data_IF_330739792840
#
_entry.id   IF_330739792840
#
_cell.length_a   1.000
_cell.length_b   1.000
_cell.length_c   1.000
_cell.angle_alpha   90.00
_cell.angle_beta   90.00
_cell.angle_gamma   90.00
#
_symmetry.space_group_name_H-M   'P 1'
#
loop_
_entity.id
_entity.type
_entity.pdbx_description
1 polymer ?
#
# COMPACT_ATOMS: atom_id res chain seq x y z
N UNK A 1 -7.36 -1.12 13.10
CA UNK A 1 -8.22 -0.75 12.76
C UNK A 1 -8.96 -0.62 14.05
N UNK A 2 -9.63 0.56 14.29
CA UNK A 2 -10.31 0.86 15.43
C UNK A 2 -11.75 0.46 15.84
N UNK A 3 -11.80 -1.34 15.74
CA UNK A 3 -13.32 -1.46 16.04
C UNK A 3 -13.97 -1.57 16.85
N UNK A 4 -13.39 -1.02 17.92
CA UNK A 4 -14.31 -1.27 19.37
C UNK A 4 -14.49 -2.51 20.09
N UNK A 5 -15.51 -2.98 20.33
CA UNK A 5 -15.54 -4.08 20.69
C UNK A 5 -15.78 -5.53 20.24
N UNK A 6 -15.35 -4.89 18.48
CA UNK A 6 -15.76 -6.10 17.61
C UNK A 6 -14.69 -7.16 17.40
N UNK A 7 -14.63 -8.53 17.93
CA UNK A 7 -13.53 -9.35 18.08
C UNK A 7 -13.58 -10.44 16.70
N UNK A 8 -11.86 -10.65 16.09
CA UNK A 8 -12.44 -12.37 15.36
C UNK A 8 -11.50 -13.20 16.18
N UNK A 9 -11.52 -14.36 15.94
CA UNK A 9 -10.46 -15.42 16.03
C UNK A 9 -9.71 -15.89 14.98
N UNK A 10 -8.08 -16.24 15.26
CA UNK A 10 -7.45 -16.18 16.24
C UNK A 10 -7.34 -14.39 16.76
N UNK A 11 -7.71 -14.07 18.13
CA UNK A 11 -7.61 -12.58 18.42
C UNK A 11 -6.24 -12.09 18.59
N UNK A 12 -5.07 -12.74 19.25
CA UNK A 12 -4.14 -12.21 19.25
C UNK A 12 -3.38 -12.11 18.09
N UNK A 13 -3.28 -12.69 17.53
CA UNK A 13 -2.69 -13.25 16.15
C UNK A 13 -2.85 -11.90 14.86
N UNK A 14 -4.28 -11.83 14.56
CA UNK A 14 -5.17 -10.79 13.90
C UNK A 14 -5.00 -9.72 14.48
N UNK A 15 -4.71 -9.29 15.52
CA UNK A 15 -4.56 -7.66 16.69
C UNK A 15 -3.39 -7.27 16.00
N UNK A 16 -2.23 -8.61 16.72
CA UNK A 16 -0.60 -8.28 16.46
C UNK A 16 -0.35 -7.84 15.20
N UNK A 17 -0.83 -8.92 14.68
CA UNK A 17 0.10 -8.72 13.38
C UNK A 17 -0.92 -8.85 11.93
N UNK A 18 -2.29 -8.61 11.98
CA UNK A 18 -3.52 -8.73 11.35
C UNK A 18 -3.36 -9.82 10.29
N UNK A 19 -3.21 -9.44 9.04
CA UNK A 19 -3.69 -10.80 8.17
C UNK A 19 -1.89 -10.87 7.26
N UNK A 20 -1.07 -9.97 7.16
CA UNK A 20 -0.02 -9.76 6.38
C UNK A 20 -0.38 -8.85 5.04
N UNK A 21 -1.42 -8.35 5.25
CA UNK A 21 -1.35 -7.29 4.27
C UNK A 21 -0.91 -6.02 4.38
N UNK A 22 -0.82 -5.60 5.71
CA UNK A 22 0.00 -4.95 5.80
C UNK A 22 1.63 -4.27 5.46
N UNK A 23 2.33 -5.96 6.09
CA UNK A 23 3.47 -6.17 5.23
C UNK A 23 3.74 -6.31 4.11
N UNK A 24 2.88 -6.90 3.18
CA UNK A 24 2.86 -6.46 1.73
C UNK A 24 2.82 -5.02 1.27
N UNK A 25 2.03 -4.46 1.77
CA UNK A 25 1.87 -2.99 1.15
C UNK A 25 2.83 -1.66 1.79
N UNK A 26 3.66 -2.43 3.20
CA UNK A 26 4.51 -1.91 3.20
C UNK A 26 5.60 -1.89 2.55
N UNK A 27 6.26 -3.47 2.32
CA UNK A 27 7.01 -3.95 1.54
C UNK A 27 7.38 -3.27 0.02
N UNK A 28 6.00 -3.59 -0.52
CA UNK A 28 5.62 -3.06 -2.14
C UNK A 28 6.11 -1.81 -2.23
N UNK A 29 5.83 -0.97 -1.36
CA UNK A 29 5.48 0.81 -1.06
C UNK A 29 6.82 1.42 -0.68
N UNK A 30 7.39 0.86 -0.10
CA UNK A 30 9.23 1.43 0.10
C UNK A 30 9.82 0.80 -1.04
N UNK A 31 9.56 -0.49 -1.42
CA UNK A 31 10.19 -0.91 -2.82
C UNK A 31 10.45 0.13 -3.74
N UNK A 32 9.13 0.67 -4.13
CA UNK A 32 9.06 1.78 -4.75
C UNK A 32 9.46 2.97 -4.45
N UNK A 33 9.69 3.41 -3.46
CA UNK A 33 10.35 4.25 -3.63
C UNK A 33 12.07 4.37 -3.22
N UNK A 34 12.27 2.97 -2.94
CA UNK A 34 13.48 3.04 -3.02
C UNK A 34 14.26 2.82 -4.49
N UNK A 35 13.33 2.40 -5.55
CA UNK A 35 13.50 2.27 -6.82
C UNK A 35 13.65 3.57 -7.48
N UNK A 36 12.61 4.24 -7.22
CA UNK A 36 12.72 6.44 -7.75
C UNK A 36 13.90 6.62 -6.93
N UNK A 37 14.81 6.55 -5.85
CA UNK A 37 15.92 7.05 -5.48
C UNK A 37 17.07 6.48 -6.18
N UNK A 38 16.87 4.65 -6.65
CA UNK A 38 17.95 4.26 -7.08
C UNK A 38 18.23 4.79 -8.84
N UNK A 39 16.81 4.91 -9.17
CA UNK A 39 16.82 5.41 -10.58
C UNK A 39 17.15 6.63 -10.68
N UNK A 40 17.20 7.88 -9.37
CA UNK A 40 17.48 9.22 -9.66
C UNK A 40 19.42 9.38 -9.72
N UNK A 41 19.76 8.18 -8.90
CA UNK A 41 21.06 7.95 -8.34
C UNK A 41 21.56 7.55 -9.58
N UNK A 42 21.42 6.52 -10.53
CA UNK A 42 21.88 5.55 -11.66
C UNK A 42 21.45 6.49 -12.95
N UNK A 43 21.64 7.75 -12.56
CA UNK A 43 21.76 8.72 -14.33
C UNK A 43 20.14 8.87 -14.77
N UNK A 44 19.53 8.88 -13.74
CA UNK A 44 18.07 9.43 -14.34
C UNK A 44 17.31 9.88 -15.33
N UNK A 45 17.29 8.37 -16.01
CA UNK A 45 17.02 8.68 -17.04
C UNK A 45 15.58 9.19 -17.58
N UNK A 46 14.87 9.20 -16.60
CA UNK A 46 13.09 9.85 -16.55
C UNK A 46 13.12 11.53 -16.44
N UNK A 47 14.72 11.72 -16.15
CA UNK A 47 14.81 13.46 -15.97
C UNK A 47 13.80 13.64 -14.70
N UNK A 48 13.40 12.80 -13.84
CA UNK A 48 12.64 13.28 -12.26
C UNK A 48 13.40 14.70 -11.88
N UNK A 49 12.48 15.42 -11.41
CA UNK A 49 12.99 16.38 -10.71
C UNK A 49 12.88 16.41 -9.24
N UNK A 50 14.00 15.99 -8.58
CA UNK A 50 14.35 15.68 -7.42
C UNK A 50 13.58 16.23 -5.89
N UNK A 51 13.11 17.32 -6.44
CA UNK A 51 12.39 18.35 -5.61
C UNK A 51 10.41 18.27 -5.87
N UNK A 52 10.34 16.87 -7.02
CA UNK A 52 9.01 16.69 -7.27
C UNK A 52 8.58 15.48 -7.45
N UNK A 53 9.30 14.64 -6.40
CA UNK A 53 8.83 13.06 -6.25
C UNK A 53 8.13 13.45 -5.10
N UNK A 54 6.95 12.63 -5.66
CA UNK A 54 5.27 12.70 -5.06
C UNK A 54 5.33 11.70 -4.34
N UNK A 55 5.96 10.37 -4.41
CA UNK A 55 6.21 8.65 -3.73
C UNK A 55 6.73 9.23 -2.24
N UNK A 56 6.24 8.83 -1.17
CA UNK A 56 6.59 9.20 -0.34
C UNK A 56 7.02 7.43 0.26
N UNK A 57 8.02 7.18 1.48
CA UNK A 57 7.65 5.73 1.90
C UNK A 57 6.49 6.14 2.92
N UNK A 58 6.50 4.75 3.66
CA UNK A 58 5.31 4.15 4.47
C UNK A 58 6.17 3.47 5.53
N UNK A 59 5.73 3.68 7.19
CA UNK A 59 5.77 3.19 8.33
C UNK A 59 4.29 2.61 8.51
N UNK A 60 3.97 1.13 9.53
CA UNK A 60 2.77 1.02 10.50
C UNK A 60 3.06 2.09 11.21
N UNK A 61 3.16 2.63 11.93
CA UNK A 61 3.30 3.43 12.87
C UNK A 61 2.73 5.38 12.21
N UNK A 62 2.44 6.00 13.35
CA UNK A 62 1.64 7.20 12.89
C UNK A 62 2.85 7.59 13.93
N UNK A 63 4.02 8.13 13.33
CA UNK A 63 5.04 9.16 13.76
C UNK A 63 5.03 10.40 13.00
N UNK A 64 4.74 11.67 13.76
CA UNK A 64 4.93 12.88 13.61
C UNK A 64 6.26 13.54 12.99
N UNK A 65 7.25 12.91 13.63
CA UNK A 65 8.83 13.29 13.89
C UNK A 65 9.14 13.21 12.32
N UNK A 66 8.58 11.79 11.71
CA UNK A 66 8.72 11.19 10.52
C UNK A 66 8.12 11.52 9.55
N UNK A 67 7.42 13.01 9.50
CA UNK A 67 6.41 13.23 8.23
C UNK A 67 7.13 14.08 7.38
N UNK A 68 8.41 15.23 7.60
CA UNK A 68 9.04 15.67 6.76
C UNK A 68 10.55 15.12 7.38
N UNK A 69 11.58 14.51 6.40
CA UNK A 69 12.90 14.31 6.72
C UNK A 69 13.66 14.51 5.78
N UNK A 70 15.11 14.65 5.71
CA UNK A 70 15.97 14.69 4.78
C UNK A 70 16.61 13.26 4.61
N UNK A 71 16.59 12.90 3.24
CA UNK A 71 17.50 11.45 3.23
C UNK A 71 18.11 11.89 1.45
N UNK A 72 19.17 10.68 2.00
CA UNK A 72 20.65 10.43 0.76
C UNK A 72 22.00 11.66 1.43
N UNK A 73 21.85 11.26 2.83
CA UNK A 73 23.44 12.14 2.96
C UNK A 73 24.05 11.21 3.66
N UNK A 74 25.29 11.76 3.58
CA UNK A 74 26.37 11.02 4.02
C UNK A 74 27.23 10.69 2.35
N UNK A 75 27.54 11.78 1.67
CA UNK A 75 28.00 11.46 0.51
C UNK A 75 27.51 10.93 -1.10
N UNK A 76 28.47 10.97 -1.82
CA UNK A 76 27.65 10.17 -3.43
C UNK A 76 27.64 9.47 -2.72
N UNK A 77 27.87 8.17 -2.64
CA UNK A 77 27.21 6.86 -2.52
C UNK A 77 26.17 6.37 -1.79
N UNK A 78 25.60 7.45 -1.06
CA UNK A 78 24.41 7.32 -0.37
C UNK A 78 23.26 8.10 -0.85
N UNK A 79 23.01 8.66 -1.94
CA UNK A 79 22.03 9.13 -3.02
C UNK A 79 22.13 10.67 -2.94
N UNK A 80 21.10 11.28 -3.51
CA UNK A 80 20.53 12.58 -3.92
C UNK A 80 20.30 13.19 -2.50
N UNK A 81 20.48 14.26 -1.71
CA UNK A 81 20.48 14.58 -0.99
C UNK A 81 18.66 15.29 -1.23
N UNK A 82 17.48 15.14 -0.54
CA UNK A 82 16.15 15.74 -1.02
C UNK A 82 15.48 15.36 0.08
N UNK A 83 14.17 16.11 0.48
CA UNK A 83 13.25 16.45 1.36
C UNK A 83 12.02 15.00 1.01
N UNK A 84 11.32 14.06 1.70
CA UNK A 84 10.87 13.12 1.93
C UNK A 84 9.98 13.35 2.86
N UNK A 85 9.11 12.14 3.27
CA UNK A 85 8.77 12.07 4.47
C UNK A 85 8.09 10.43 4.87
N UNK A 86 7.16 9.86 5.32
CA UNK A 86 6.67 8.79 5.91
C UNK A 86 5.29 8.92 6.48
N UNK A 87 4.34 8.03 5.65
CA UNK A 87 2.97 8.54 5.74
C UNK A 87 2.54 7.43 6.36
N UNK A 88 1.77 7.11 6.82
CA UNK A 88 0.79 5.47 7.47
C UNK A 88 0.54 4.64 6.36
N UNK A 89 0.80 3.18 6.60
CA UNK A 89 0.58 2.59 5.74
C UNK A 89 -1.11 2.46 5.41
N UNK A 90 -1.54 2.22 5.99
CA UNK A 90 -3.27 2.11 6.12
C UNK A 90 -4.01 3.07 5.25
N UNK A 91 -3.09 4.41 5.14
CA UNK A 91 -3.56 5.74 4.03
C UNK A 91 -2.57 5.31 3.11
N UNK A 92 -2.00 4.57 2.55
CA UNK A 92 -1.24 4.48 1.61
C UNK A 92 -2.18 4.60 0.16
N UNK A 93 -1.70 4.61 -0.58
CA UNK A 93 -2.39 4.36 -2.75
C UNK A 93 -2.28 2.93 -2.21
N UNK A 94 -1.26 2.02 -2.07
CA UNK A 94 -1.03 0.68 -2.18
C UNK A 94 -1.91 0.24 -1.58
N UNK A 95 -2.58 0.25 0.38
CA UNK A 95 -3.34 0.11 0.50
C UNK A 95 -5.11 -0.11 -0.05
N UNK A 96 -5.16 1.41 -0.78
CA UNK A 96 -6.36 1.13 -1.68
C UNK A 96 -6.78 0.78 -3.01
N UNK A 97 -5.37 0.48 -3.96
CA UNK A 97 -5.44 -0.35 -5.13
C UNK A 97 -5.15 -1.99 -4.28
N UNK A 98 -5.24 -2.37 -3.37
CA UNK A 98 -4.99 -3.52 -2.70
C UNK A 98 -6.53 -3.79 -2.39
N UNK A 99 -7.44 -2.91 -1.94
CA UNK A 99 -8.80 -2.58 -1.55
C UNK A 99 -9.67 -2.71 -2.51
N UNK A 100 -9.35 -2.09 -3.75
CA UNK A 100 -10.40 -1.86 -5.06
C UNK A 100 -9.96 -2.93 -6.09
N UNK A 101 -8.90 -3.34 -5.89
CA UNK A 101 -8.50 -4.26 -7.26
C UNK A 101 -9.25 -5.35 -7.32
N UNK A 102 -9.87 -6.05 -8.58
CA UNK A 102 -10.82 -7.09 -8.51
C UNK A 102 -10.09 -8.38 -8.94
N UNK A 103 -8.50 -8.55 -9.25
CA UNK A 103 -7.90 -9.50 -9.48
C UNK A 103 -6.36 -9.56 -9.31
N UNK A 104 -5.51 -9.99 -9.49
CA UNK A 104 -4.06 -9.67 -9.54
C UNK A 104 -3.65 -8.79 -10.72
N UNK A 105 -4.29 -8.85 -11.73
CA UNK A 105 -4.20 -8.09 -13.54
C UNK A 105 -4.67 -6.83 -13.13
N UNK A 106 -5.95 -6.48 -12.89
CA UNK A 106 -6.21 -5.30 -12.58
C UNK A 106 -5.48 -4.57 -11.11
N UNK A 107 -5.11 -5.52 -10.18
CA UNK A 107 -3.73 -4.71 -9.41
C UNK A 107 -2.29 -4.40 -10.17
N UNK A 108 -2.00 -5.13 -10.88
CA UNK A 108 -1.32 -4.79 -11.98
C UNK A 108 -1.28 -3.71 -12.38
N UNK A 109 -2.01 -3.64 -13.29
CA UNK A 109 -2.25 -2.32 -14.03
C UNK A 109 -2.47 -1.17 -13.20
N UNK A 110 -3.13 -0.83 -11.94
CA UNK A 110 -3.16 0.07 -11.04
C UNK A 110 -1.71 0.70 -10.34
N UNK A 111 -1.37 -0.62 -10.09
CA UNK A 111 0.02 -0.20 -9.66
C UNK A 111 0.64 0.16 -10.63
N UNK A 112 1.07 0.22 -12.00
CA UNK A 112 1.22 0.54 -13.09
C UNK A 112 1.27 2.21 -13.27
N UNK A 113 0.08 2.30 -12.80
CA UNK A 113 -0.46 3.46 -13.20
C UNK A 113 -0.40 4.90 -12.06
N UNK A 114 0.37 4.63 -11.30
CA UNK A 114 0.61 5.44 -9.83
C UNK A 114 1.69 6.31 -10.50
N UNK A 115 1.16 7.53 -10.09
CA UNK A 115 1.80 9.04 -10.08
C UNK A 115 3.37 8.71 -9.13
N UNK A 116 4.14 8.42 -9.40
CA UNK A 116 5.17 8.57 -8.14
C UNK A 116 6.16 9.88 -7.94
N UNK A 117 6.34 10.45 -9.84
CA UNK A 117 6.71 11.88 -9.73
C UNK A 117 6.58 12.55 -10.84
N UNK A 118 7.23 14.21 -10.77
CA UNK A 118 7.38 14.46 -12.10
C UNK A 118 8.62 14.88 -12.29
N UNK A 119 8.80 14.95 -14.12
CA UNK A 119 10.12 15.42 -14.51
C UNK A 119 10.28 16.86 -14.42
N UNK A 120 11.31 17.52 -14.90
CA UNK A 120 11.70 18.82 -15.01
C UNK A 120 10.85 19.55 -15.77
N UNK A 121 10.53 19.16 -16.72
CA UNK A 121 9.51 19.55 -17.81
C UNK A 121 8.04 19.52 -17.70
N UNK A 122 7.58 19.12 -16.45
CA UNK A 122 6.36 18.96 -15.55
C UNK A 122 5.57 17.80 -15.90
N UNK A 123 6.26 16.65 -16.77
CA UNK A 123 5.44 15.66 -16.92
C UNK A 123 5.08 14.23 -16.38
N UNK A 124 4.08 13.70 -15.51
CA UNK A 124 4.13 12.61 -15.19
C UNK A 124 4.74 12.20 -14.82
N UNK A 125 5.29 11.12 -14.34
CA UNK A 125 6.25 9.43 -14.16
C UNK A 125 5.19 8.79 -13.11
N UNK A 126 5.33 7.84 -14.29
CA UNK A 126 4.17 6.39 -13.29
C UNK A 126 5.23 5.76 -13.18
N UNK A 127 4.80 4.41 -12.55
CA UNK A 127 5.75 3.69 -11.83
C UNK A 127 5.90 2.39 -13.02
N UNK A 128 5.36 2.12 -13.71
CA UNK A 128 5.04 1.47 -14.79
C UNK A 128 6.81 1.54 -16.15
N UNK A 129 7.01 3.01 -15.59
CA UNK A 129 7.98 3.55 -16.45
C UNK A 129 9.30 3.43 -15.80
N UNK A 130 9.10 2.64 -14.43
CA UNK A 130 10.43 2.41 -13.58
C UNK A 130 10.63 1.12 -13.81
N UNK A 131 10.05 0.19 -14.86
CA UNK A 131 9.97 -1.51 -14.80
C UNK A 131 9.88 -2.13 -13.19
N UNK A 132 9.03 -1.89 -12.65
CA UNK A 132 8.86 -2.15 -11.05
C UNK A 132 7.79 -2.94 -10.83
N UNK A 133 6.64 -3.09 -11.98
CA UNK A 133 5.41 -2.99 -11.89
C UNK A 133 5.17 -4.68 -11.47
N UNK A 134 6.19 -5.61 -11.98
CA UNK A 134 5.53 -7.03 -11.77
C UNK A 134 6.24 -7.15 -10.25
N UNK A 135 7.27 -6.82 -9.92
CA UNK A 135 7.51 -6.88 -8.17
C UNK A 135 7.18 -6.77 -7.41
N UNK A 136 6.45 -5.31 -7.84
CA UNK A 136 5.31 -5.14 -6.81
C UNK A 136 4.14 -6.01 -6.94
N UNK A 137 3.44 -6.66 -7.77
CA UNK A 137 2.65 -7.47 -8.05
C UNK A 137 2.93 -8.56 -7.24
N UNK A 138 3.66 -8.92 -7.07
CA UNK A 138 4.57 -10.59 -6.83
C UNK A 138 4.31 -10.20 -5.09
N UNK A 139 4.54 -9.07 -4.65
CA UNK A 139 4.46 -9.07 -3.15
C UNK A 139 3.20 -9.16 -2.70
N UNK A 140 2.34 -9.23 -3.54
CA UNK A 140 0.81 -8.92 -3.18
C UNK A 140 0.06 -10.21 -3.86
N UNK A 141 0.64 -11.38 -3.70
CA UNK A 141 0.27 -12.73 -4.42
C UNK A 141 -0.64 -13.05 -3.86
N UNK A 142 -0.04 -12.78 -2.45
CA UNK A 142 -0.76 -13.67 -1.04
C UNK A 142 -1.91 -12.86 -0.70
N UNK A 143 -1.29 -11.10 -0.25
CA UNK A 143 -2.35 -10.52 -0.05
C UNK A 143 -3.71 -10.06 -0.88
N UNK A 144 -3.43 -10.25 -2.29
CA UNK A 144 -4.90 -9.85 -2.70
C UNK A 144 -6.24 -11.15 -2.40
N UNK A 145 -5.58 -12.45 -1.66
CA UNK A 145 -6.77 -12.71 -1.16
C UNK A 145 -7.28 -12.46 0.33
N UNK A 146 -8.88 -12.56 0.30
CA UNK A 146 -9.13 -12.13 1.34
C UNK A 146 -9.08 -12.81 2.62
N UNK A 147 -8.97 -13.25 3.98
CA UNK A 147 -8.53 -14.07 4.83
C UNK A 147 -10.44 -14.41 5.35
N UNK A 148 -10.45 -15.52 5.32
CA UNK A 148 -11.69 -15.83 6.23
C UNK A 148 -11.45 -16.80 7.62
N UNK A 149 -11.62 -15.75 8.41
CA UNK A 149 -12.15 -16.39 9.94
C UNK A 149 -13.60 -16.01 10.82
N UNK A 150 -13.67 -16.08 11.79
CA UNK A 150 -14.91 -15.98 12.58
C UNK A 150 -14.70 -15.10 13.41
N UNK A 151 -16.14 -14.82 13.99
CA UNK A 151 -16.41 -14.01 15.18
C UNK A 151 -16.36 -15.22 16.25
N UNK A 152 -16.35 -13.78 17.67
CA UNK A 152 -16.39 -14.76 18.73
C UNK A 152 -17.67 -15.73 18.70
N UNK A 153 -18.95 -15.56 18.12
CA UNK A 153 -19.85 -16.44 18.12
C UNK A 153 -20.02 -17.41 17.18
N UNK A 154 -19.30 -17.53 16.26
CA UNK A 154 -18.63 -18.53 15.15
C UNK A 154 -19.32 -18.04 13.98
N UNK A 155 -19.90 -16.51 13.74
CA UNK A 155 -20.12 -16.32 12.00
C UNK A 155 -18.98 -15.88 11.44
N UNK A 156 -18.83 -16.43 9.90
CA UNK A 156 -18.06 -16.19 9.47
C UNK A 156 -17.26 -14.52 9.10
N UNK A 157 -16.89 -14.24 8.96
CA UNK A 157 -16.46 -12.96 8.38
C UNK A 157 -14.88 -13.29 7.70
N UNK A 158 -14.79 -12.15 6.57
CA UNK A 158 -13.81 -12.28 5.85
C UNK A 158 -13.40 -10.62 6.19
N UNK A 159 -11.62 -10.35 6.60
CA UNK A 159 -10.74 -9.59 6.78
C UNK A 159 -9.64 -9.47 5.30
N UNK A 160 -9.60 -8.34 5.15
CA UNK A 160 -8.88 -8.35 3.96
C UNK A 160 -9.01 -6.54 3.78
N UNK A 161 -7.54 -6.30 3.66
CA UNK A 161 -6.61 -4.87 4.01
C UNK A 161 -7.34 -4.04 5.07
N UNK A 162 -6.85 -2.93 5.44
CA UNK A 162 -7.55 -2.34 6.10
C UNK A 162 -7.26 -0.53 6.55
N UNK A 163 -7.67 0.14 5.06
CA UNK A 163 -7.66 1.40 4.79
C UNK A 163 -8.49 1.92 6.30
N UNK A 164 -8.19 2.96 6.61
CA UNK A 164 -9.39 3.86 7.67
C UNK A 164 -10.85 4.29 6.85
N UNK A 165 -11.60 4.17 7.72
CA UNK A 165 -13.55 3.98 7.59
C UNK A 165 -13.37 5.21 6.49
N UNK A 166 -12.57 6.67 6.86
CA UNK A 166 -13.39 7.98 6.35
C UNK A 166 -12.58 8.13 5.02
N UNK A 167 -11.29 6.86 4.67
CA UNK A 167 -11.19 6.79 2.74
C UNK A 167 -12.33 6.43 2.10
N UNK A 168 -12.28 7.61 1.18
CA UNK A 168 -13.73 7.23 0.29
C UNK A 168 -13.94 5.93 -0.07
N UNK A 169 -13.12 4.54 -0.57
CA UNK A 169 -14.03 3.16 -0.41
C UNK A 169 -14.42 2.69 0.83
N UNK A 170 -14.01 3.06 2.00
CA UNK A 170 -14.19 2.73 3.31
C UNK A 170 -13.47 1.71 3.52
N UNK A 171 -13.69 0.74 4.34
CA UNK A 171 -12.81 -0.10 5.30
C UNK A 171 -12.61 -1.56 5.18
N UNK A 172 -13.37 -1.58 3.73
CA UNK A 172 -13.29 -3.11 2.93
C UNK A 172 -12.85 -3.33 2.00
N UNK A 173 -12.79 -4.22 1.37
CA UNK A 173 -12.09 -4.90 -0.07
C UNK A 173 -13.32 -5.40 -1.31
N UNK A 174 -12.66 -4.54 -2.20
CA UNK A 174 -14.04 -5.46 -3.46
C UNK A 174 -14.35 -6.45 -3.52
N UNK A 175 -13.31 -7.55 -3.49
CA UNK A 175 -12.70 -8.98 -3.57
C UNK A 175 -13.74 -9.47 -2.33
N UNK A 176 -13.07 -9.21 -1.15
CA UNK A 176 -14.09 -9.89 0.08
C UNK A 176 -15.43 -9.67 -0.12
N UNK A 177 -16.20 -8.32 -0.33
CA UNK A 177 -17.27 -8.35 -0.40
C UNK A 177 -17.78 -8.85 -1.93
N UNK A 178 -17.33 -9.34 -2.72
CA UNK A 178 -17.71 -10.34 -3.64
C UNK A 178 -17.34 -11.46 -3.38
N UNK A 179 -16.80 -12.45 -2.37
CA UNK A 179 -16.56 -13.44 -1.52
C UNK A 179 -17.89 -13.96 -0.75
N UNK A 180 -18.12 -12.50 0.06
CA UNK A 180 -19.21 -12.78 1.20
C UNK A 180 -20.63 -13.00 0.42
N UNK A 181 -20.88 -12.14 -0.86
CA UNK A 181 -22.45 -12.31 -1.55
C UNK A 181 -22.56 -13.71 -2.25
N UNK A 182 -21.19 -14.62 -2.84
CA UNK A 182 -21.29 -15.52 -3.03
C UNK A 182 -21.35 -16.64 -1.93
N UNK A 183 -21.17 -16.53 -0.40
CA UNK A 183 -21.34 -17.79 0.22
C UNK A 183 -22.25 -17.33 1.17
N UNK A 184 -23.07 -16.39 0.88
CA UNK A 184 -23.92 -16.25 1.54
C UNK A 184 -24.74 -15.42 1.09
N UNK A 185 -26.82 -15.20 1.91
CA UNK A 185 -27.61 -14.65 1.50
C UNK A 185 -27.62 -13.32 1.46
N UNK A 186 -26.97 -13.02 2.62
CA UNK A 186 -26.98 -11.40 3.02
C UNK A 186 -25.60 -11.62 3.58
N UNK A 187 -25.05 -10.26 3.05
CA UNK A 187 -23.46 -9.49 3.32
C UNK A 187 -23.82 -8.77 4.16
N UNK A 188 -22.88 -8.57 5.15
CA UNK A 188 -22.85 -6.94 6.06
C UNK A 188 -21.17 -6.72 5.99
N UNK A 189 -21.23 -5.31 5.42
CA UNK A 189 -19.70 -4.70 5.32
C UNK A 189 -19.67 -3.19 5.85
N UNK A 190 -18.67 -2.77 6.26
CA UNK A 190 -18.36 -1.86 6.97
C UNK A 190 -17.82 -0.37 5.75
#
# INVERSE_FOLDING_TARGET
>A
AGGGYAQVVPMEDINLHFTGDFHAITTAHNLLAAVIDNHIQQGNALDIDVRRVAWKRVLDLNDRALRNVVIGLGGKAHGVPRETGFDITVASEMMAILCLASDLEDMKKRLGEIVVAYSRDGRAIRAEELNVTGALTLLFKDAIKPNLVQTLEGTPALIHGGPFANIAHGCNSVMATKFALKFADIAITE
#
